data_IF_617844790380
#
_entry.id   IF_617844790380
#
_cell.length_a   1.000
_cell.length_b   1.000
_cell.length_c   1.000
_cell.angle_alpha   90.00
_cell.angle_beta   90.00
_cell.angle_gamma   90.00
#
_symmetry.space_group_name_H-M   'P 1'
#
loop_
_entity.id
_entity.type
_entity.pdbx_description
1 polymer ?
#
# COMPACT_ATOMS: atom_id res chain seq x y z
N UNK A 1 -9.10 2.96 -10.71
CA UNK A 1 -8.43 3.72 -9.12
C UNK A 1 -8.48 4.21 -8.62
N UNK A 2 -8.56 4.90 -7.27
CA UNK A 2 -9.14 6.01 -6.85
C UNK A 2 -8.00 7.29 -6.93
N UNK A 3 -6.88 7.16 -7.49
CA UNK A 3 -5.90 8.04 -7.73
C UNK A 3 -5.34 8.21 -9.45
N UNK A 4 -5.71 9.78 -9.42
CA UNK A 4 -5.05 9.73 -11.33
C UNK A 4 -3.79 9.62 -11.24
N UNK A 5 -3.26 8.71 -11.94
CA UNK A 5 -1.70 8.63 -12.41
C UNK A 5 -1.85 8.75 -13.80
N UNK A 6 -0.65 9.31 -14.44
CA UNK A 6 -0.01 9.63 -15.80
C UNK A 6 0.91 8.22 -16.20
N UNK A 7 1.67 7.75 -15.22
CA UNK A 7 2.02 6.52 -15.36
C UNK A 7 2.63 5.64 -14.77
N UNK A 8 2.70 4.10 -14.83
CA UNK A 8 2.85 3.07 -14.18
C UNK A 8 4.24 2.25 -15.01
N UNK A 9 4.89 1.73 -13.57
CA UNK A 9 6.05 1.04 -13.75
C UNK A 9 6.20 -0.01 -12.92
N UNK A 10 5.97 -1.26 -13.69
CA UNK A 10 6.49 -2.32 -12.89
C UNK A 10 7.81 -3.58 -13.16
N UNK A 11 8.24 -4.19 -11.79
CA UNK A 11 9.36 -5.12 -11.29
C UNK A 11 9.04 -6.21 -10.59
N UNK A 12 9.16 -6.89 -11.15
CA UNK A 12 9.27 -8.34 -10.72
C UNK A 12 10.30 -8.97 -10.28
N UNK A 13 10.67 -9.00 -8.62
CA UNK A 13 11.49 -9.83 -8.18
C UNK A 13 11.46 -11.41 -8.15
N UNK A 14 12.39 -11.96 -8.76
CA UNK A 14 11.78 -13.89 -8.97
C UNK A 14 12.80 -14.19 -7.76
N UNK A 15 13.74 -14.42 -6.88
CA UNK A 15 13.99 -14.72 -5.88
C UNK A 15 13.33 -14.35 -4.61
N UNK A 16 13.15 -13.06 -4.61
CA UNK A 16 12.12 -12.75 -3.75
C UNK A 16 10.51 -12.95 -3.48
N UNK A 17 9.93 -13.57 -4.96
CA UNK A 17 8.58 -13.74 -5.54
C UNK A 17 7.67 -12.36 -5.12
N UNK A 18 8.49 -11.19 -5.32
CA UNK A 18 7.89 -10.02 -5.21
C UNK A 18 7.90 -9.18 -6.62
N UNK A 19 6.51 -8.81 -6.67
CA UNK A 19 5.87 -7.91 -7.59
C UNK A 19 5.97 -6.52 -7.30
N UNK A 20 6.66 -5.47 -7.61
CA UNK A 20 6.54 -4.03 -7.43
C UNK A 20 5.47 -3.13 -8.77
N UNK A 21 5.04 -2.24 -8.14
CA UNK A 21 3.79 -1.72 -9.13
C UNK A 21 4.43 -0.12 -8.18
N UNK A 22 5.14 0.57 -8.98
CA UNK A 22 4.84 2.45 -9.07
C UNK A 22 4.29 2.75 -9.44
N UNK A 23 3.32 3.69 -9.15
CA UNK A 23 2.31 4.74 -9.92
C UNK A 23 2.58 6.15 -9.46
N UNK A 24 2.66 6.75 -10.97
CA UNK A 24 3.40 8.35 -10.90
C UNK A 24 2.37 9.18 -11.14
N UNK A 25 2.17 10.62 -10.79
CA UNK A 25 1.07 11.64 -11.15
C UNK A 25 2.36 13.08 -11.38
N UNK A 26 2.53 13.04 -12.58
CA UNK A 26 3.64 14.36 -12.86
C UNK A 26 2.34 15.70 -12.54
N UNK A 27 1.48 15.36 -12.56
CA UNK A 27 0.53 16.44 -12.07
C UNK A 27 0.14 16.89 -10.74
N UNK A 28 0.15 15.96 -9.63
CA UNK A 28 0.04 15.69 -8.43
C UNK A 28 0.94 15.47 -7.61
N UNK A 29 2.39 15.34 -8.23
CA UNK A 29 3.60 14.91 -7.68
C UNK A 29 3.52 14.22 -6.94
N UNK A 30 2.95 12.97 -7.04
CA UNK A 30 2.84 11.67 -5.72
C UNK A 30 3.71 10.44 -6.97
N UNK A 31 4.11 9.73 -5.54
CA UNK A 31 4.07 7.90 -5.88
C UNK A 31 3.63 7.51 -4.93
N UNK A 32 2.76 6.51 -5.70
CA UNK A 32 2.09 5.44 -5.10
C UNK A 32 2.77 4.02 -5.20
N UNK A 33 2.64 3.11 -4.36
CA UNK A 33 3.53 1.60 -4.31
C UNK A 33 2.49 1.31 -3.88
N UNK A 34 2.57 -0.05 -4.92
CA UNK A 34 1.94 -1.51 -4.73
C UNK A 34 2.86 -2.62 -4.34
N UNK A 35 2.86 -3.05 -3.80
CA UNK A 35 4.24 -4.12 -2.97
C UNK A 35 2.95 -5.63 -3.44
N UNK A 36 2.82 -6.82 -4.02
CA UNK A 36 2.31 -8.01 -4.10
C UNK A 36 3.36 -9.09 -3.64
N UNK A 37 3.68 -9.76 -2.57
CA UNK A 37 4.50 -10.41 -1.93
C UNK A 37 3.85 -12.12 -1.24
N UNK A 38 4.56 -13.07 -1.37
CA UNK A 38 3.66 -14.48 -0.66
C UNK A 38 3.51 -14.08 0.55
N UNK A 39 1.81 -14.60 1.18
CA UNK A 39 1.87 -14.08 2.31
C UNK A 39 2.84 -15.12 3.69
N UNK A 40 3.66 -16.08 3.15
CA UNK A 40 5.10 -16.83 3.80
C UNK A 40 5.91 -15.85 4.09
N UNK A 41 6.46 -14.80 3.27
CA UNK A 41 7.25 -13.81 3.70
C UNK A 41 6.94 -12.75 4.80
N UNK A 42 6.29 -12.73 5.18
CA UNK A 42 5.28 -11.55 6.40
C UNK A 42 6.46 -11.40 7.49
N UNK A 43 7.16 -12.01 8.18
CA UNK A 43 7.64 -12.32 9.38
C UNK A 43 8.52 -10.81 9.96
N UNK A 44 8.68 -9.87 9.33
CA UNK A 44 9.42 -8.90 9.55
C UNK A 44 8.67 -7.67 8.78
N UNK A 45 7.63 -7.65 8.92
CA UNK A 45 6.82 -6.10 8.60
C UNK A 45 5.66 -5.75 9.73
N UNK A 46 5.78 -6.72 10.86
CA UNK A 46 4.52 -6.47 11.70
C UNK A 46 5.08 -5.49 12.72
N UNK A 47 5.92 -4.96 13.21
CA UNK A 47 6.46 -4.44 14.47
C UNK A 47 5.66 -3.19 15.23
N UNK A 48 4.76 -2.18 14.17
CA UNK A 48 4.17 -1.65 14.60
C UNK A 48 2.99 -1.03 14.13
N UNK A 49 2.00 -1.16 14.02
CA UNK A 49 0.71 -1.65 13.55
C UNK A 49 -0.18 -0.58 14.62
N UNK A 50 -0.17 0.66 13.77
CA UNK A 50 -1.01 1.51 14.32
C UNK A 50 -2.95 1.59 14.40
N UNK A 51 -3.22 0.70 13.72
CA UNK A 51 -4.78 0.87 13.40
C UNK A 51 -5.05 -0.42 12.74
N UNK A 52 -5.85 -1.13 12.95
CA UNK A 52 -6.71 -2.34 12.29
C UNK A 52 -7.67 -2.26 11.71
N UNK A 53 -8.58 -2.29 10.61
CA UNK A 53 -9.59 -1.83 9.51
C UNK A 53 -10.20 -2.99 8.86
N UNK A 54 -11.57 -3.15 8.24
CA UNK A 54 -12.10 -4.54 7.85
C UNK A 54 -12.34 -3.86 6.41
N UNK A 55 -11.74 -4.19 5.09
CA UNK A 55 -12.25 -4.07 4.21
C UNK A 55 -13.78 -4.06 3.36
N UNK A 56 -14.44 -4.37 2.52
CA UNK A 56 -16.25 -4.37 2.49
C UNK A 56 -16.27 -5.84 1.83
N UNK A 57 -15.60 -6.57 2.25
CA UNK A 57 -15.32 -8.63 1.95
C UNK A 57 -15.07 -8.56 3.39
N UNK A 58 -14.80 -8.22 4.21
CA UNK A 58 -14.69 -8.59 5.68
C UNK A 58 -13.28 -9.33 5.37
N UNK A 59 -12.51 -8.97 4.78
CA UNK A 59 -10.94 -8.95 4.95
C UNK A 59 -10.19 -7.87 5.92
N UNK A 60 -9.45 -8.29 6.37
CA UNK A 60 -8.76 -7.82 7.72
C UNK A 60 -7.16 -6.85 7.08
N UNK A 61 -7.54 -5.84 7.08
CA UNK A 61 -6.21 -4.73 6.58
C UNK A 61 -5.73 -4.03 8.55
N UNK A 62 -4.44 -3.67 8.25
CA UNK A 62 -3.58 -2.91 8.80
C UNK A 62 -2.83 -1.65 7.73
N UNK A 63 -3.42 -0.78 9.12
CA UNK A 63 -2.76 0.64 8.57
C UNK A 63 -1.63 0.79 9.63
N UNK A 64 -0.73 1.56 8.88
CA UNK A 64 0.34 1.77 9.06
C UNK A 64 0.83 3.16 8.76
N UNK A 65 1.61 4.18 9.86
CA UNK A 65 1.93 5.46 9.47
C UNK A 65 3.44 5.44 10.28
N UNK A 66 4.56 5.73 9.37
CA UNK A 66 5.94 5.28 9.61
C UNK A 66 6.89 6.80 8.72
N UNK A 67 7.71 7.21 9.35
CA UNK A 67 8.48 8.41 9.71
C UNK A 67 9.06 9.26 10.63
N UNK A 68 10.15 9.93 9.86
CA UNK A 68 11.02 10.80 10.44
C UNK A 68 10.83 12.43 10.34
N UNK A 69 10.64 13.74 10.76
CA UNK A 69 11.15 14.66 10.11
C UNK A 69 9.96 15.08 9.03
N UNK A 70 9.16 14.72 8.90
CA UNK A 70 7.70 15.68 8.53
C UNK A 70 7.74 14.97 6.90
N UNK A 71 8.38 13.67 6.86
CA UNK A 71 8.02 12.70 5.54
C UNK A 71 7.35 11.38 6.21
N UNK A 72 6.04 11.60 6.55
CA UNK A 72 4.96 10.54 6.71
C UNK A 72 4.85 9.98 5.52
N UNK A 73 4.74 8.10 5.60
CA UNK A 73 4.24 7.35 5.09
C UNK A 73 3.61 6.18 5.49
N UNK A 74 2.69 6.36 4.65
CA UNK A 74 1.30 5.60 4.89
C UNK A 74 1.88 4.14 4.20
N UNK A 75 1.50 3.32 4.89
CA UNK A 75 1.65 1.75 4.35
C UNK A 75 0.20 0.82 4.88
N UNK A 76 -0.45 0.40 3.97
CA UNK A 76 -1.79 -0.31 4.50
C UNK A 76 -1.76 -1.44 3.76
N UNK A 77 -1.64 -2.40 4.17
CA UNK A 77 -1.31 -4.09 3.95
C UNK A 77 -2.59 -5.14 4.23
N UNK A 78 -3.00 -5.78 3.57
CA UNK A 78 -3.82 -6.78 3.31
C UNK A 78 -3.75 -7.93 2.82
N UNK A 79 -4.48 -9.35 2.97
CA UNK A 79 -4.11 -10.29 2.71
C UNK A 79 -5.41 -10.68 1.67
N UNK A 80 -4.97 -11.52 0.57
CA UNK A 80 -6.15 -11.73 -0.48
C UNK A 80 -5.68 -13.16 -1.16
N UNK A 81 -6.14 -14.13 -1.27
CA UNK A 81 -5.52 -15.35 -2.25
C UNK A 81 -4.08 -15.71 -1.76
N UNK A 82 -3.71 -15.83 -0.59
CA UNK A 82 -2.68 -16.04 -0.13
C UNK A 82 -1.29 -15.44 -1.02
N UNK A 83 -1.48 -14.19 -1.02
CA UNK A 83 -0.72 -13.07 -1.50
C UNK A 83 -0.93 -11.96 -0.14
N UNK A 84 0.03 -11.28 0.16
CA UNK A 84 0.21 -9.85 0.70
C UNK A 84 0.19 -9.07 0.35
N UNK A 85 -0.86 -8.05 -0.14
CA UNK A 85 -0.71 -6.61 -0.83
C UNK A 85 -0.21 -5.46 0.42
N UNK A 86 0.62 -4.98 -0.35
CA UNK A 86 1.29 -3.29 0.47
C UNK A 86 1.20 -2.43 -0.35
N UNK A 87 0.53 -1.33 0.18
CA UNK A 87 0.44 -0.25 -0.29
C UNK A 87 0.96 0.71 0.29
N UNK A 88 1.67 1.97 -0.14
CA UNK A 88 2.58 2.51 0.14
C UNK A 88 2.28 4.08 -0.59
N UNK A 89 1.75 4.82 0.11
CA UNK A 89 2.45 6.32 -0.53
C UNK A 89 2.96 7.94 0.68
N UNK A 90 3.61 8.42 0.00
CA UNK A 90 3.42 9.81 1.60
C UNK A 90 1.58 10.51 1.66
N UNK A 91 2.06 10.37 3.42
CA UNK A 91 0.68 10.87 3.68
C UNK A 91 0.50 12.41 3.36
N UNK A 92 1.15 13.37 3.09
CA UNK A 92 0.77 14.67 2.87
C UNK A 92 0.18 14.66 1.18
N UNK A 93 0.04 13.82 0.64
CA UNK A 93 -0.30 13.96 -1.06
C UNK A 93 -1.75 13.39 -0.85
N UNK A 94 -2.18 13.06 0.21
CA UNK A 94 -4.06 12.54 0.47
C UNK A 94 -5.06 13.63 1.34
N UNK A 95 -5.72 14.10 1.17
CA UNK A 95 -6.52 14.58 2.20
C UNK A 95 -6.97 13.90 3.26
N UNK A 96 -7.74 12.80 2.77
CA UNK A 96 -8.38 11.59 3.26
C UNK A 96 -7.59 10.06 3.65
N UNK A 97 -6.33 9.98 4.24
CA UNK A 97 -5.71 8.74 3.95
C UNK A 97 -5.85 7.48 3.95
N UNK A 98 -6.52 7.38 5.35
CA UNK A 98 -7.44 6.14 5.99
C UNK A 98 -8.28 5.57 4.57
N UNK A 99 -9.69 6.53 4.14
CA UNK A 99 -9.97 6.24 3.39
C UNK A 99 -10.15 6.30 1.81
N UNK A 100 -8.50 6.96 1.87
CA UNK A 100 -8.27 6.57 0.05
C UNK A 100 -7.84 5.03 0.08
N UNK A 101 -7.01 5.01 0.96
CA UNK A 101 -6.63 3.38 1.24
C UNK A 101 -7.38 2.01 1.08
N UNK A 102 -8.34 2.44 2.18
CA UNK A 102 -9.50 1.55 2.03
C UNK A 102 -9.99 1.89 0.22
N UNK A 103 -10.50 2.48 0.11
CA UNK A 103 -10.94 2.53 -1.16
C UNK A 103 -9.81 2.08 -2.34
N UNK A 104 -8.66 1.90 -2.18
CA UNK A 104 -7.66 1.45 -3.15
C UNK A 104 -8.16 0.14 -2.92
N UNK A 105 -7.98 0.02 -1.49
CA UNK A 105 -8.00 -2.09 -1.45
C UNK A 105 -9.06 -2.51 -1.69
N UNK A 106 -10.56 -2.26 -1.70
CA UNK A 106 -11.67 -2.41 -1.91
C UNK A 106 -11.77 -2.48 -3.41
N UNK A 107 -11.03 -2.21 -4.47
CA UNK A 107 -10.67 -2.34 -5.93
C UNK A 107 -10.45 -3.63 -6.29
N UNK A 108 -9.35 -4.12 -5.44
CA UNK A 108 -8.96 -5.65 -5.60
C UNK A 108 -9.73 -7.02 -5.47
#
# INVERSE_FOLDING_TARGET
>A
MPLDFTHSFGRFNKENENLEIEYLSEKQHFNYIINVIPSKNETELLSDIDSQVFLKDGTQANYLTSGKDGKSLITFMFKKNNWTYILSIEERLLDNPLSTMMEIANSF
#
